data_IF_139625712446
#
_entry.id   IF_139625712446
#
_cell.length_a   1.000
_cell.length_b   1.000
_cell.length_c   1.000
_cell.angle_alpha   90.00
_cell.angle_beta   90.00
_cell.angle_gamma   90.00
#
_symmetry.space_group_name_H-M   'P 1'
#
loop_
_entity.id
_entity.type
_entity.pdbx_description
1 polymer ?
#
# COMPACT_ATOMS: atom_id res chain seq x y z
N UNK A 1 -6.36 -68.86 18.68
CA UNK A 1 -5.40 -67.38 18.72
C UNK A 1 -6.11 -66.47 19.63
N UNK A 2 -5.21 -66.02 20.52
CA UNK A 2 -5.40 -64.78 21.60
C UNK A 2 -6.87 -64.48 21.72
N UNK A 3 -7.21 -65.47 23.24
CA UNK A 3 -7.38 -63.89 24.16
C UNK A 3 -8.25 -63.26 23.69
N UNK A 4 -9.42 -63.10 24.54
CA UNK A 4 -10.02 -62.71 25.70
C UNK A 4 -10.08 -61.80 26.66
N UNK A 5 -11.14 -60.57 26.49
CA UNK A 5 -11.42 -60.37 28.03
C UNK A 5 -12.84 -60.12 28.13
N UNK A 6 -13.43 -61.07 29.92
CA UNK A 6 -14.48 -60.42 30.17
C UNK A 6 -14.49 -58.83 30.95
N UNK A 7 -15.53 -58.13 31.63
CA UNK A 7 -16.53 -58.57 32.43
C UNK A 7 -17.16 -57.67 32.60
N UNK A 8 -19.04 -57.97 32.86
CA UNK A 8 -19.92 -56.85 33.25
C UNK A 8 -19.93 -56.75 34.88
N UNK A 9 -19.95 -55.50 34.99
CA UNK A 9 -20.91 -54.92 36.23
C UNK A 9 -21.68 -53.81 36.35
N UNK A 10 -22.39 -53.75 36.39
CA UNK A 10 -22.96 -51.98 36.63
C UNK A 10 -23.76 -52.09 38.05
N UNK A 11 -23.95 -51.13 38.80
CA UNK A 11 -25.52 -50.87 39.70
C UNK A 11 -25.26 -49.50 40.10
N UNK A 12 -26.21 -49.07 40.48
CA UNK A 12 -27.48 -47.98 40.63
C UNK A 12 -26.44 -46.65 41.68
N UNK A 13 -26.72 -45.79 40.92
CA UNK A 13 -26.95 -44.27 41.95
C UNK A 13 -27.07 -43.74 43.12
N UNK A 14 -26.29 -42.87 43.09
CA UNK A 14 -25.74 -42.07 44.34
C UNK A 14 -25.76 -40.71 44.56
N UNK A 15 -26.72 -39.78 44.91
CA UNK A 15 -27.10 -38.17 44.35
C UNK A 15 -26.40 -37.26 45.27
N UNK A 16 -25.05 -36.79 44.82
CA UNK A 16 -24.13 -35.79 45.41
C UNK A 16 -24.03 -34.46 44.63
N UNK A 17 -24.84 -33.59 45.08
CA UNK A 17 -24.82 -32.28 44.18
C UNK A 17 -24.01 -31.47 44.67
N UNK A 18 -22.50 -31.40 44.33
CA UNK A 18 -21.33 -30.92 44.50
C UNK A 18 -21.83 -29.55 44.05
N UNK A 19 -21.87 -28.20 44.30
CA UNK A 19 -21.95 -27.27 43.80
C UNK A 19 -20.66 -26.47 44.16
N UNK A 20 -19.85 -27.13 42.25
CA UNK A 20 -18.73 -26.40 42.18
C UNK A 20 -18.96 -25.18 41.72
N UNK A 21 -18.41 -23.90 42.83
CA UNK A 21 -18.48 -22.73 42.74
C UNK A 21 -17.68 -22.65 41.08
N UNK A 22 -17.29 -22.46 40.11
CA UNK A 22 -16.56 -22.20 38.81
C UNK A 22 -16.50 -20.68 39.17
N UNK A 23 -15.15 -20.28 39.89
CA UNK A 23 -14.62 -19.28 40.23
C UNK A 23 -13.53 -18.94 38.92
N UNK A 24 -14.33 -18.27 37.91
CA UNK A 24 -13.48 -17.81 36.18
C UNK A 24 -12.02 -16.99 36.89
N UNK A 25 -11.23 -18.00 36.61
CA UNK A 25 -10.10 -17.26 36.45
C UNK A 25 -10.22 -16.39 35.44
N UNK A 26 -10.10 -15.32 35.74
CA UNK A 26 -10.53 -13.55 34.51
C UNK A 26 -8.59 -13.32 34.61
N UNK A 27 -7.67 -14.65 33.73
CA UNK A 27 -6.77 -14.25 33.20
C UNK A 27 -6.95 -13.49 32.54
N UNK A 28 -6.18 -12.15 32.63
CA UNK A 28 -6.13 -10.98 32.09
C UNK A 28 -5.62 -11.64 30.79
N UNK A 29 -5.91 -11.70 29.89
CA UNK A 29 -5.29 -11.64 28.29
C UNK A 29 -4.75 -10.65 28.14
N UNK A 30 -3.73 -10.12 28.66
CA UNK A 30 -3.00 -7.97 28.55
C UNK A 30 -2.08 -8.67 27.95
N UNK A 31 -1.82 -9.39 26.69
CA UNK A 31 -0.23 -9.28 26.45
C UNK A 31 -0.85 -9.96 24.77
N UNK A 32 -1.11 -9.47 23.82
CA UNK A 32 -1.44 -10.16 22.19
C UNK A 32 -0.47 -10.89 21.75
N UNK A 33 0.43 -11.86 22.06
CA UNK A 33 1.83 -12.25 21.16
C UNK A 33 1.90 -12.96 20.10
N UNK A 34 1.62 -11.65 19.18
CA UNK A 34 1.56 -11.83 17.64
C UNK A 34 2.68 -11.89 17.13
N UNK A 35 2.96 -12.51 15.90
CA UNK A 35 4.41 -12.72 15.92
C UNK A 35 4.32 -12.67 14.29
N UNK A 36 5.51 -11.92 13.36
CA UNK A 36 5.14 -11.58 12.20
C UNK A 36 6.92 -12.02 11.69
N UNK A 37 7.20 -12.93 11.18
CA UNK A 37 8.28 -13.67 10.02
C UNK A 37 8.66 -13.21 9.02
N UNK A 38 9.49 -12.15 8.50
CA UNK A 38 10.05 -11.60 7.67
C UNK A 38 10.62 -12.42 6.75
N UNK A 39 10.23 -12.97 5.63
CA UNK A 39 11.75 -13.80 5.08
C UNK A 39 12.18 -13.39 4.13
N UNK A 40 13.21 -13.05 3.77
CA UNK A 40 14.66 -12.83 3.17
C UNK A 40 15.69 -13.81 2.48
N UNK A 41 16.00 -13.17 0.66
CA UNK A 41 17.12 -13.73 0.00
C UNK A 41 18.75 -14.01 1.19
N UNK A 42 18.67 -12.98 1.96
CA UNK A 42 20.20 -12.51 2.84
C UNK A 42 19.85 -12.63 4.07
N UNK A 43 20.82 -12.53 4.11
CA UNK A 43 20.88 -12.57 6.27
C UNK A 43 21.75 -10.68 6.06
N UNK A 44 21.39 -10.22 7.18
CA UNK A 44 21.97 -9.30 7.86
C UNK A 44 20.95 -8.16 6.70
N UNK A 45 20.10 -7.87 6.30
CA UNK A 45 19.01 -7.06 5.80
C UNK A 45 18.07 -6.60 6.68
N UNK A 46 18.58 -5.26 7.05
CA UNK A 46 17.46 -4.53 8.36
C UNK A 46 16.13 -4.24 7.68
N UNK A 47 15.23 -4.84 8.02
CA UNK A 47 13.54 -4.53 8.07
C UNK A 47 13.11 -3.78 9.60
N UNK A 48 12.20 -2.53 8.36
CA UNK A 48 11.96 -1.86 9.52
C UNK A 48 10.13 -2.02 9.43
N UNK A 49 9.34 -1.84 10.75
CA UNK A 49 7.74 -2.46 11.05
C UNK A 49 7.47 -1.13 11.57
N UNK A 50 6.43 -0.07 11.01
CA UNK A 50 5.59 0.78 11.19
C UNK A 50 4.25 0.23 11.26
N UNK A 51 3.37 0.82 12.54
CA UNK A 51 2.17 0.67 12.64
C UNK A 51 1.33 1.85 12.04
N UNK A 52 0.72 1.37 10.78
CA UNK A 52 0.05 2.78 9.91
C UNK A 52 -1.64 2.88 10.27
N UNK A 53 -1.86 1.86 10.97
CA UNK A 53 -3.32 1.74 11.20
C UNK A 53 -3.46 0.78 12.62
N UNK A 54 -5.16 1.28 13.13
CA UNK A 54 -5.35 0.01 13.93
C UNK A 54 -6.52 -0.37 13.32
N UNK A 55 -7.10 -0.87 13.67
CA UNK A 55 -8.52 -2.00 13.25
C UNK A 55 -9.48 -2.06 14.74
N UNK A 56 -10.38 -1.74 14.44
CA UNK A 56 -12.28 -1.45 15.26
C UNK A 56 -12.58 -2.55 15.06
N UNK A 57 -13.10 -3.08 16.12
CA UNK A 57 -14.11 -4.67 16.89
C UNK A 57 -15.07 -4.51 15.41
N UNK A 58 -15.70 -3.31 14.55
CA UNK A 58 -16.40 -3.33 13.99
C UNK A 58 -15.95 -3.79 12.13
N UNK A 59 -14.14 -3.79 12.27
CA UNK A 59 -13.65 -4.16 10.86
C UNK A 59 -13.50 -2.60 10.39
N UNK A 60 -13.44 -1.42 11.18
CA UNK A 60 -13.20 -0.13 10.45
C UNK A 60 -11.91 -0.07 10.66
N UNK A 61 -10.98 0.49 9.95
CA UNK A 61 -9.41 0.72 9.54
C UNK A 61 -9.24 2.35 10.18
N UNK A 62 -8.51 2.56 11.20
CA UNK A 62 -7.77 3.57 11.26
C UNK A 62 -6.87 3.87 11.43
N UNK A 63 -6.49 5.35 10.54
CA UNK A 63 -5.22 5.60 10.51
C UNK A 63 -4.41 6.13 11.84
N UNK A 64 -3.32 5.80 12.20
CA UNK A 64 -2.71 6.02 13.55
C UNK A 64 -1.77 6.57 13.39
N UNK A 65 -1.42 7.95 14.51
CA UNK A 65 -0.16 8.37 14.44
C UNK A 65 1.13 8.30 14.72
N UNK A 66 1.95 8.14 13.78
CA UNK A 66 2.18 9.50 13.03
C UNK A 66 1.55 9.72 11.56
N UNK A 67 1.50 8.59 11.00
CA UNK A 67 0.65 8.22 9.45
C UNK A 67 -0.46 9.03 9.14
N UNK A 68 -1.24 9.41 10.64
CA UNK A 68 -2.45 10.16 10.30
C UNK A 68 -2.10 11.94 9.75
N UNK A 69 -0.73 11.87 10.19
CA UNK A 69 -0.12 13.70 9.61
C UNK A 69 -0.01 13.53 8.02
N UNK A 70 -0.17 12.05 7.40
CA UNK A 70 0.36 11.96 6.16
C UNK A 70 -1.08 12.88 5.28
N UNK A 71 -0.58 13.43 3.81
CA UNK A 71 -1.93 13.07 2.93
C UNK A 71 -2.06 12.18 2.04
N UNK A 72 -2.68 10.97 3.26
CA UNK A 72 -2.82 10.13 2.72
C UNK A 72 -4.46 9.10 3.47
N UNK A 73 -4.49 8.06 2.78
CA UNK A 73 -6.30 7.79 3.43
C UNK A 73 -6.31 6.00 3.27
N UNK A 74 -6.42 5.33 4.33
CA UNK A 74 -6.13 3.90 4.61
C UNK A 74 -8.16 2.94 4.14
N UNK A 75 -9.04 4.23 4.87
CA UNK A 75 -10.52 3.54 4.77
C UNK A 75 -10.81 2.82 4.10
N UNK A 76 -10.58 2.70 2.97
CA UNK A 76 -11.02 1.89 1.83
C UNK A 76 -9.62 0.62 1.34
N UNK A 77 -8.87 0.35 2.56
CA UNK A 77 -7.63 -0.25 1.66
C UNK A 77 -7.87 -2.08 2.21
N UNK A 78 -9.64 -2.63 2.18
CA UNK A 78 -10.02 -3.34 1.90
C UNK A 78 -11.10 -3.52 0.60
N UNK A 79 -11.09 -2.40 -0.33
CA UNK A 79 -11.51 -2.49 -1.11
C UNK A 79 -11.18 -1.91 -2.59
N UNK A 80 -9.78 -1.76 -2.23
CA UNK A 80 -9.45 -0.88 -3.20
C UNK A 80 -8.44 -2.11 -4.17
N UNK A 81 -8.26 -2.16 -5.73
CA UNK A 81 -7.98 -2.93 -6.54
C UNK A 81 -6.28 -2.85 -5.87
N UNK A 82 -5.57 -4.11 -6.91
CA UNK A 82 -4.31 -4.41 -6.94
C UNK A 82 -3.46 -2.97 -7.32
N UNK A 83 -3.78 -1.80 -8.27
CA UNK A 83 -2.86 -1.21 -8.82
C UNK A 83 -3.19 0.11 -7.56
N UNK A 84 -4.11 0.55 -6.79
CA UNK A 84 -4.33 1.32 -5.95
C UNK A 84 -3.43 1.34 -4.13
N UNK A 85 -3.32 -0.25 -4.13
CA UNK A 85 -2.86 -0.80 -3.36
C UNK A 85 -1.45 -0.77 -3.13
N UNK A 86 -0.78 -1.29 -4.51
CA UNK A 86 0.59 -0.80 -4.56
C UNK A 86 1.10 0.58 -4.84
N UNK A 87 -0.01 1.86 -5.30
CA UNK A 87 0.32 2.93 -5.10
C UNK A 87 0.01 3.59 -3.91
N UNK A 88 -0.67 2.87 -2.60
CA UNK A 88 -0.85 3.53 -1.44
C UNK A 88 0.62 2.79 -0.69
N UNK A 89 0.97 2.01 -1.17
CA UNK A 89 2.41 1.24 -0.61
C UNK A 89 3.40 2.00 -0.59
N UNK A 90 3.72 2.29 -2.26
CA UNK A 90 4.91 2.86 -2.66
C UNK A 90 4.64 4.39 -2.10
N UNK A 91 3.45 5.03 -1.46
CA UNK A 91 3.45 6.30 -0.96
C UNK A 91 3.91 6.52 0.46
N UNK A 92 3.27 5.29 1.20
CA UNK A 92 4.13 4.98 2.10
C UNK A 92 4.83 4.97 2.73
N UNK A 93 5.87 4.11 1.69
CA UNK A 93 7.07 3.80 1.59
C UNK A 93 8.31 5.00 1.28
N UNK A 94 7.50 6.17 0.22
CA UNK A 94 8.11 7.31 -0.02
C UNK A 94 8.44 8.22 1.24
N UNK A 95 7.39 8.28 2.49
CA UNK A 95 7.38 9.08 3.22
C UNK A 95 8.24 8.24 4.31
N UNK A 96 7.80 6.93 4.85
CA UNK A 96 8.58 5.86 5.89
C UNK A 96 10.55 6.15 5.52
N UNK A 97 10.45 6.56 4.33
CA UNK A 97 11.87 6.80 4.14
C UNK A 97 12.19 7.36 4.34
N UNK A 98 12.19 8.42 3.89
CA UNK A 98 12.95 10.23 3.91
C UNK A 98 12.29 11.05 4.76
N UNK A 99 11.29 10.48 5.74
CA UNK A 99 10.92 11.91 6.89
C UNK A 99 11.23 10.77 7.88
N UNK A 100 12.32 11.81 8.67
CA UNK A 100 14.01 11.47 9.73
C UNK A 100 13.10 11.37 11.25
N UNK A 101 11.89 11.67 11.27
CA UNK A 101 10.97 11.95 12.26
C UNK A 101 9.88 10.90 12.43
N UNK A 102 10.12 10.17 11.20
CA UNK A 102 9.09 8.58 11.22
C UNK A 102 10.20 7.53 11.98
N UNK A 103 9.90 7.34 13.45
CA UNK A 103 10.88 6.06 13.80
C UNK A 103 9.76 5.08 13.94
N UNK A 104 10.63 3.77 13.33
CA UNK A 104 9.47 2.53 13.04
C UNK A 104 9.38 2.03 14.67
N UNK A 105 8.09 1.34 14.88
CA UNK A 105 7.85 0.61 16.26
C UNK A 105 8.65 -0.40 16.54
N UNK A 106 9.37 -1.27 15.20
CA UNK A 106 10.25 -2.13 15.50
C UNK A 106 11.29 -2.31 14.35
N UNK A 107 12.57 -2.72 14.50
CA UNK A 107 13.39 -2.91 13.70
C UNK A 107 13.90 -4.63 14.17
N UNK A 108 14.56 -5.08 12.67
CA UNK A 108 14.90 -6.55 12.87
C UNK A 108 15.81 -6.85 12.02
N UNK A 109 16.80 -7.52 12.12
CA UNK A 109 17.85 -7.71 10.91
C UNK A 109 17.36 -8.80 10.30
N UNK A 110 17.90 -9.99 9.17
CA UNK A 110 17.18 -11.14 8.39
C UNK A 110 18.81 -11.78 9.25
N UNK A 111 18.41 -12.67 10.15
CA UNK A 111 18.87 -14.13 10.74
C UNK A 111 18.76 -15.40 10.01
N UNK A 112 19.47 -16.23 10.16
CA UNK A 112 19.53 -17.62 9.83
C UNK A 112 18.21 -18.51 10.38
N UNK A 113 17.60 -18.74 9.97
CA UNK A 113 16.50 -19.82 10.47
C UNK A 113 17.22 -21.16 10.97
N UNK A 114 16.63 -21.53 12.48
CA UNK A 114 17.08 -23.13 12.33
C UNK A 114 16.13 -23.71 11.25
N UNK A 115 16.68 -24.61 10.40
CA UNK A 115 15.99 -25.74 9.94
C UNK A 115 15.68 -26.90 10.53
N UNK A 116 14.14 -26.50 10.65
CA UNK A 116 13.14 -27.48 11.33
C UNK A 116 12.48 -28.54 10.46
N UNK A 117 13.48 -29.69 10.72
CA UNK A 117 13.36 -31.04 9.75
C UNK A 117 12.43 -31.44 8.98
N UNK A 118 11.33 -31.09 9.01
CA UNK A 118 10.01 -31.86 8.05
C UNK A 118 10.86 -32.33 6.89
N UNK A 119 10.87 -33.75 6.78
CA UNK A 119 11.75 -34.04 5.74
C UNK A 119 11.62 -34.48 4.48
N UNK A 120 11.58 -33.33 3.52
CA UNK A 120 12.13 -33.72 2.20
C UNK A 120 13.23 -32.60 1.58
N UNK A 121 14.29 -33.78 0.39
CA UNK A 121 15.10 -33.42 -0.04
C UNK A 121 15.16 -32.01 -0.99
N UNK A 122 14.70 -30.63 -0.68
CA UNK A 122 14.79 -29.25 -1.49
C UNK A 122 16.21 -28.92 -0.48
N UNK A 123 16.97 -28.61 -1.89
CA UNK A 123 18.61 -28.08 -1.60
C UNK A 123 18.69 -26.99 -0.65
N UNK A 124 19.88 -27.73 0.47
CA UNK A 124 20.63 -26.98 1.68
C UNK A 124 20.60 -25.41 0.98
N UNK A 125 19.49 -24.67 0.87
CA UNK A 125 19.90 -22.85 0.73
C UNK A 125 19.14 -22.62 2.43
N UNK A 126 19.99 -21.84 2.89
CA UNK A 126 19.92 -21.15 4.05
C UNK A 126 18.87 -20.07 3.67
N UNK A 127 18.01 -20.19 5.27
CA UNK A 127 16.73 -19.27 4.95
C UNK A 127 16.86 -18.10 5.70
N UNK A 128 16.72 -16.58 5.29
CA UNK A 128 16.68 -16.06 6.42
C UNK A 128 15.68 -15.28 6.76
N UNK A 129 15.07 -14.51 7.98
CA UNK A 129 14.03 -13.93 8.41
C UNK A 129 14.50 -12.90 9.40
N UNK A 130 13.66 -11.99 9.43
CA UNK A 130 13.58 -10.52 10.18
C UNK A 130 12.14 -11.06 11.03
N UNK A 131 12.51 -10.73 12.35
CA UNK A 131 11.38 -11.51 13.22
C UNK A 131 10.71 -10.07 13.96
N UNK A 132 9.67 -9.98 14.11
CA UNK A 132 8.72 -9.18 14.88
C UNK A 132 7.83 -9.54 15.96
N UNK A 133 7.80 -9.23 17.16
CA UNK A 133 6.69 -9.84 18.51
C UNK A 133 6.23 -8.99 19.19
N UNK A 134 5.26 -9.59 20.19
CA UNK A 134 4.37 -8.87 20.78
C UNK A 134 3.46 -7.56 20.24
N UNK A 135 3.34 -8.31 19.22
CA UNK A 135 2.02 -7.41 17.77
C UNK A 135 1.01 -7.20 18.57
N UNK A 136 0.48 -5.87 18.02
CA UNK A 136 -0.96 -5.82 18.55
C UNK A 136 -1.79 -5.85 17.51
N UNK A 137 -3.07 -6.26 17.17
CA UNK A 137 -3.93 -6.02 16.27
C UNK A 137 -3.98 -5.00 15.49
N UNK A 138 -3.77 -5.03 13.87
CA UNK A 138 -3.65 -3.24 13.18
C UNK A 138 -3.07 -3.29 11.80
N UNK A 139 -2.74 -2.94 11.04
CA UNK A 139 -1.91 -3.06 10.13
C UNK A 139 -0.87 -1.90 9.81
N UNK A 140 0.19 -2.66 9.77
CA UNK A 140 1.50 -2.92 9.42
C UNK A 140 2.01 -2.18 8.18
N UNK A 141 3.06 -1.11 8.16
CA UNK A 141 3.82 -0.84 6.78
C UNK A 141 5.28 -1.89 7.47
N UNK A 142 5.68 -3.04 6.38
CA UNK A 142 6.83 -3.43 6.59
C UNK A 142 7.81 -2.60 4.86
N UNK A 143 8.95 -2.29 5.73
CA UNK A 143 10.03 -1.79 4.46
C UNK A 143 11.25 -1.95 4.70
N UNK A 144 12.43 -3.05 4.02
CA UNK A 144 13.65 -3.17 4.24
C UNK A 144 14.80 -2.45 3.21
N UNK A 145 15.40 -2.05 4.06
CA UNK A 145 16.64 -1.08 3.24
C UNK A 145 17.30 -1.97 2.08
N UNK A 146 17.43 -1.61 1.23
CA UNK A 146 18.72 -1.70 -0.09
C UNK A 146 20.07 -2.46 -0.06
N UNK A 147 20.36 -3.37 -0.40
CA UNK A 147 21.45 -4.15 -0.17
C UNK A 147 22.48 -4.04 -1.08
N UNK A 148 23.68 -3.44 -1.06
CA UNK A 148 24.73 -3.15 -2.46
C UNK A 148 25.67 -4.90 -2.63
N UNK A 149 25.80 -5.43 -3.73
CA UNK A 149 26.51 -5.96 -3.88
C UNK A 149 26.82 -6.48 -5.05
N UNK A 150 28.14 -7.41 -5.22
CA UNK A 150 28.92 -7.81 -6.33
C UNK A 150 27.85 -7.95 -8.05
N UNK A 151 26.15 -8.14 -7.66
CA UNK A 151 25.67 -8.51 -8.65
C UNK A 151 24.93 -7.45 -8.87
N UNK A 152 24.85 -6.38 -7.61
CA UNK A 152 24.13 -5.11 -8.02
C UNK A 152 23.39 -4.72 -6.90
N UNK A 153 22.56 -3.74 -6.53
CA UNK A 153 21.92 -2.99 -5.47
C UNK A 153 20.58 -4.29 -6.03
N UNK A 154 20.51 -4.62 -4.38
CA UNK A 154 19.31 -5.57 -4.07
C UNK A 154 17.87 -4.74 -3.22
N UNK A 155 16.81 -4.42 -3.86
CA UNK A 155 16.00 -3.78 -3.07
C UNK A 155 14.48 -4.71 -2.75
N UNK A 156 14.71 -4.35 -1.13
CA UNK A 156 13.44 -5.47 -0.87
C UNK A 156 11.87 -4.63 -0.85
N UNK A 157 11.44 -5.67 -1.57
CA UNK A 157 9.76 -4.97 -2.08
C UNK A 157 9.16 -4.80 -0.66
N UNK A 158 8.51 -3.88 0.14
CA UNK A 158 7.86 -3.35 1.04
C UNK A 158 6.58 -3.89 0.88
N UNK A 159 5.74 -4.05 1.66
CA UNK A 159 4.22 -4.62 2.28
C UNK A 159 3.34 -3.88 3.36
N UNK A 160 2.18 -4.11 2.75
CA UNK A 160 0.92 -3.88 3.83
C UNK A 160 0.36 -5.06 4.32
N UNK A 161 0.58 -5.15 5.92
CA UNK A 161 0.10 -6.49 6.39
C UNK A 161 -0.89 -6.50 7.53
N UNK A 162 -1.95 -7.25 7.07
CA UNK A 162 -3.06 -7.20 8.56
C UNK A 162 -2.49 -8.29 9.59
N UNK A 163 -2.19 -7.79 10.80
CA UNK A 163 -1.90 -8.46 12.21
C UNK A 163 -3.48 -8.22 12.69
N UNK A 164 -3.74 -9.85 12.45
CA UNK A 164 -5.44 -10.12 12.84
C UNK A 164 -5.71 -10.74 14.11
N UNK A 165 -5.13 -10.50 14.60
CA UNK A 165 -5.19 -11.83 16.01
C UNK A 165 -5.22 -13.07 16.18
N UNK A 166 -5.04 -14.07 14.72
CA UNK A 166 -4.24 -15.32 14.64
C UNK A 166 -3.53 -15.68 15.31
N UNK A 167 -3.08 -16.68 16.17
CA UNK A 167 -2.45 -17.12 17.04
C UNK A 167 -1.45 -18.21 16.48
N UNK A 168 -1.02 -18.14 15.16
CA UNK A 168 0.16 -18.80 14.23
C UNK A 168 1.35 -17.03 14.02
N UNK A 169 2.54 -17.75 13.60
CA UNK A 169 3.88 -16.23 13.38
C UNK A 169 2.92 -16.19 11.91
N UNK A 170 2.86 -14.74 11.45
CA UNK A 170 2.53 -14.69 9.91
C UNK A 170 3.94 -14.51 9.68
N UNK A 171 3.94 -15.38 8.47
CA UNK A 171 5.13 -14.99 7.00
C UNK A 171 4.88 -14.80 6.36
N UNK A 172 5.72 -13.11 6.03
CA UNK A 172 5.73 -12.51 4.92
C UNK A 172 7.14 -13.19 4.46
N UNK A 173 6.48 -13.16 2.76
CA UNK A 173 7.65 -13.89 1.43
C UNK A 173 7.72 -12.18 1.13
N UNK A 174 9.05 -11.44 1.30
CA UNK A 174 9.90 -10.28 0.39
C UNK A 174 10.49 -10.61 -0.71
N UNK A 175 9.63 -10.36 -1.55
CA UNK A 175 10.03 -10.09 -3.35
C UNK A 175 11.59 -8.88 -3.30
N UNK A 176 12.27 -8.99 -4.31
CA UNK A 176 13.24 -7.85 -4.42
C UNK A 176 12.86 -7.73 -6.14
N UNK A 177 13.70 -6.35 -6.44
CA UNK A 177 14.05 -5.91 -7.58
C UNK A 177 15.79 -6.07 -7.52
N UNK A 178 16.47 -5.88 -8.39
CA UNK A 178 17.56 -5.58 -8.70
C UNK A 178 18.41 -5.20 -9.37
N UNK A 179 19.15 -3.96 -9.17
CA UNK A 179 19.73 -2.83 -9.88
C UNK A 179 20.99 -3.34 -9.84
N UNK A 180 21.68 -3.11 -11.94
CA UNK A 180 23.00 -3.48 -12.11
C UNK A 180 23.70 -2.42 -12.49
N UNK A 181 24.81 -2.23 -10.88
CA UNK A 181 25.91 -0.99 -10.75
C UNK A 181 26.42 -0.40 -12.52
N UNK A 182 26.51 -0.97 -13.03
CA UNK A 182 27.68 -0.91 -14.51
C UNK A 182 26.51 0.35 -15.43
N UNK A 183 25.02 0.24 -15.00
CA UNK A 183 24.00 1.20 -15.36
C UNK A 183 24.01 2.14 -15.45
N UNK A 184 23.38 3.74 -16.12
CA UNK A 184 23.22 4.99 -15.34
C UNK A 184 21.28 4.77 -15.81
N UNK A 185 20.79 5.30 -14.95
CA UNK A 185 19.11 5.62 -15.06
C UNK A 185 18.74 6.56 -15.24
N UNK A 186 17.56 7.04 -15.72
CA UNK A 186 17.02 8.25 -16.09
C UNK A 186 15.39 7.63 -15.06
N UNK A 187 14.90 8.57 -14.55
CA UNK A 187 14.10 8.74 -13.29
C UNK A 187 12.75 9.66 -14.23
N UNK A 188 11.70 9.11 -14.92
CA UNK A 188 10.93 10.25 -15.25
C UNK A 188 9.23 10.12 -14.37
N UNK A 189 9.10 11.09 -13.80
CA UNK A 189 7.68 11.77 -12.91
C UNK A 189 6.73 12.55 -13.34
N UNK A 190 5.42 12.18 -13.16
CA UNK A 190 4.97 13.46 -13.95
C UNK A 190 3.22 13.35 -13.08
N UNK A 191 2.85 14.78 -12.75
CA UNK A 191 1.16 14.66 -11.42
C UNK A 191 0.49 14.41 -12.90
N UNK A 192 -0.87 13.86 -11.92
CA UNK A 192 -2.21 13.86 -12.59
C UNK A 192 -2.91 14.35 -11.03
N UNK A 193 -4.14 14.91 -11.72
CA UNK A 193 -5.52 15.18 -10.66
C UNK A 193 -6.30 14.14 -11.22
N UNK A 194 -7.17 13.83 -10.04
CA UNK A 194 -8.30 13.23 -10.12
C UNK A 194 -9.75 13.82 -8.99
N UNK A 195 -9.98 14.95 -9.97
CA UNK A 195 -10.84 16.34 -9.89
C UNK A 195 -11.34 16.63 -10.89
N UNK A 196 -12.59 17.44 -11.25
CA UNK A 196 -12.83 18.47 -11.88
C UNK A 196 -13.16 19.44 -11.20
N UNK A 197 -11.86 19.95 -10.71
CA UNK A 197 -11.84 21.10 -10.28
C UNK A 197 -10.92 21.90 -10.03
N UNK A 198 -10.46 21.77 -11.99
CA UNK A 198 -9.48 23.21 -12.49
C UNK A 198 -9.01 24.38 -11.65
N UNK A 199 -10.04 25.17 -11.39
CA UNK A 199 -10.17 26.26 -10.65
C UNK A 199 -8.98 26.47 -9.52
N UNK A 200 -9.54 25.19 -8.37
CA UNK A 200 -8.50 25.22 -7.36
C UNK A 200 -7.49 24.76 -7.48
N UNK A 201 -6.95 24.42 -8.30
CA UNK A 201 -5.61 23.74 -8.34
C UNK A 201 -3.92 24.71 -8.40
N UNK A 202 -3.07 24.39 -7.85
CA UNK A 202 -1.67 25.09 -7.67
C UNK A 202 -1.76 25.53 -9.22
N UNK A 203 -0.48 26.67 -9.37
CA UNK A 203 0.34 26.93 -10.28
C UNK A 203 1.35 25.68 -10.55
N UNK A 204 1.92 25.54 -9.92
CA UNK A 204 2.73 24.98 -9.99
C UNK A 204 2.56 23.96 -8.27
N UNK A 205 3.54 22.56 -8.13
CA UNK A 205 3.81 21.67 -7.40
C UNK A 205 5.57 21.74 -7.28
N UNK A 206 6.28 21.12 -6.27
CA UNK A 206 7.73 20.74 -6.29
C UNK A 206 7.53 19.65 -6.03
N UNK A 207 8.33 18.50 -6.46
CA UNK A 207 8.61 17.53 -6.27
C UNK A 207 10.39 17.08 -6.09
N UNK A 208 10.01 16.26 -4.88
CA UNK A 208 11.59 16.23 -4.65
C UNK A 208 12.38 14.22 -4.94
N UNK A 209 13.52 14.55 -5.27
CA UNK A 209 14.13 13.16 -5.73
C UNK A 209 14.71 12.94 -4.82
N UNK A 210 14.49 11.20 -3.66
CA UNK A 210 15.51 11.39 -2.96
C UNK A 210 16.04 9.73 -3.05
N UNK A 211 17.12 9.98 -2.48
CA UNK A 211 18.12 8.53 -2.50
C UNK A 211 18.48 8.61 -0.81
N UNK A 212 18.18 6.83 -0.63
CA UNK A 212 19.32 6.51 0.80
C UNK A 212 18.86 7.96 2.03
N UNK A 213 17.51 8.18 1.80
CA UNK A 213 16.48 9.55 2.46
C UNK A 213 17.60 11.15 2.90
N UNK A 214 18.42 11.29 1.70
CA UNK A 214 18.97 12.50 1.42
C UNK A 214 18.11 12.88 -0.15
N UNK A 215 18.10 14.35 0.24
CA UNK A 215 17.14 14.76 -1.29
C UNK A 215 18.52 14.89 -2.21
N UNK A 216 18.15 14.30 -3.76
CA UNK A 216 19.52 14.53 -4.55
C UNK A 216 19.25 15.71 -5.41
N UNK A 217 17.88 16.18 -5.95
CA UNK A 217 17.46 17.32 -6.67
C UNK A 217 16.03 17.20 -6.47
N UNK A 218 15.30 18.88 -7.11
CA UNK A 218 14.01 19.08 -6.94
C UNK A 218 13.51 19.61 -8.12
N UNK A 219 12.09 19.41 -8.69
CA UNK A 219 11.83 19.62 -9.57
C UNK A 219 10.45 20.52 -9.59
N UNK A 220 10.21 21.60 -9.86
CA UNK A 220 9.09 22.52 -10.35
C UNK A 220 7.89 22.00 -11.27
N UNK A 221 6.90 20.83 -11.46
CA UNK A 221 6.02 20.95 -12.27
C UNK A 221 4.74 21.59 -12.48
N UNK A 222 4.19 22.18 -13.14
CA UNK A 222 3.54 23.08 -13.63
C UNK A 222 2.55 23.10 -15.33
N UNK A 223 2.35 24.00 -16.08
CA UNK A 223 1.41 24.05 -17.03
C UNK A 223 2.70 23.81 -17.99
N UNK A 224 3.59 24.83 -17.75
CA UNK A 224 4.88 24.84 -18.80
C UNK A 224 5.84 23.77 -19.04
N UNK A 225 6.18 23.03 -18.54
CA UNK A 225 6.33 21.75 -18.63
C UNK A 225 5.24 20.80 -18.71
N UNK A 226 4.21 20.57 -19.47
CA UNK A 226 3.14 19.49 -18.66
C UNK A 226 2.88 18.44 -18.24
N UNK A 227 2.96 19.44 -16.55
CA UNK A 227 3.54 18.09 -15.36
C UNK A 227 4.29 17.50 -15.31
N UNK A 228 5.32 17.27 -16.38
CA UNK A 228 6.39 16.10 -16.01
C UNK A 228 7.69 16.67 -15.74
N UNK A 229 8.79 15.79 -15.24
CA UNK A 229 10.21 16.19 -15.34
C UNK A 229 10.61 14.93 -15.51
N UNK A 230 11.83 14.88 -16.14
CA UNK A 230 13.09 13.74 -16.09
C UNK A 230 14.31 14.04 -15.96
N UNK A 231 14.90 13.30 -14.67
CA UNK A 231 16.02 13.67 -14.19
C UNK A 231 16.76 12.48 -14.66
N UNK A 232 18.28 12.67 -15.25
CA UNK A 232 18.53 12.46 -16.51
C UNK A 232 20.10 11.56 -16.22
N UNK A 233 20.81 10.84 -16.44
CA UNK A 233 22.51 10.38 -16.13
C UNK A 233 22.82 10.19 -14.84
N UNK A 234 21.78 10.08 -14.35
CA UNK A 234 21.40 9.55 -12.40
C UNK A 234 22.71 8.12 -12.38
N UNK A 235 23.03 8.08 -11.16
CA UNK A 235 23.68 7.11 -10.56
C UNK A 235 22.76 5.67 -10.73
N UNK A 236 23.10 4.54 -10.69
CA UNK A 236 21.94 3.51 -9.64
C UNK A 236 21.99 3.64 -8.68
N UNK A 237 20.82 3.42 -8.10
CA UNK A 237 20.27 3.51 -6.27
C UNK A 237 18.90 3.26 -6.53
N UNK A 238 17.96 2.58 -5.32
CA UNK A 238 17.46 3.44 -5.20
C UNK A 238 16.41 4.68 -4.95
N UNK A 239 15.62 5.05 -5.57
CA UNK A 239 14.71 6.81 -5.58
C UNK A 239 13.59 6.35 -4.89
N UNK A 240 13.10 7.35 -4.23
CA UNK A 240 11.90 7.68 -3.93
C UNK A 240 11.36 8.98 -4.73
N UNK A 241 10.53 9.20 -4.81
CA UNK A 241 9.41 10.94 -5.15
C UNK A 241 8.63 10.93 -4.37
N UNK A 242 8.89 12.75 -3.69
CA UNK A 242 7.82 13.41 -2.65
C UNK A 242 7.58 14.06 -3.70
N UNK A 243 5.83 14.98 -3.41
CA UNK A 243 5.04 15.74 -3.22
C UNK A 243 5.54 16.59 -2.16
N UNK A 244 6.38 17.79 -2.19
CA UNK A 244 6.90 18.44 -0.83
C UNK A 244 5.38 19.18 -0.49
N UNK A 245 4.86 20.05 -0.98
CA UNK A 245 3.67 21.47 -0.32
C UNK A 245 2.29 20.51 -0.83
N UNK A 246 2.16 19.50 -0.62
CA UNK A 246 0.44 18.88 -0.69
C UNK A 246 -0.73 19.72 -0.40
N UNK A 247 -1.30 20.07 -1.71
CA UNK A 247 -2.56 21.52 -1.33
C UNK A 247 -3.48 20.96 -0.71
N UNK A 248 -3.63 21.67 0.60
CA UNK A 248 -4.95 21.77 1.85
C UNK A 248 -5.93 21.07 0.75
N UNK A 249 -6.63 20.01 1.41
CA UNK A 249 -7.89 19.65 1.15
C UNK A 249 -7.54 18.06 0.12
N UNK A 250 -6.48 18.23 -0.70
CA UNK A 250 -6.01 16.68 -1.46
C UNK A 250 -5.35 15.95 -0.55
N UNK A 251 -5.60 14.20 -1.02
CA UNK A 251 -4.57 13.60 -0.84
C UNK A 251 -3.86 12.76 -1.85
N UNK A 252 -2.46 12.42 -1.43
CA UNK A 252 -1.69 11.83 -3.16
C UNK A 252 -1.78 10.20 -2.68
N UNK A 253 -1.86 10.01 -4.32
CA UNK A 253 -0.86 8.38 -4.25
C UNK A 253 0.19 8.46 -5.68
N UNK A 254 1.15 7.45 -4.88
CA UNK A 254 2.03 7.81 -5.92
C UNK A 254 2.52 6.27 -6.64
N UNK A 255 1.90 6.41 -7.81
CA UNK A 255 2.44 5.09 -8.90
C UNK A 255 4.26 4.93 -8.88
N UNK A 256 4.90 3.67 -9.11
CA UNK A 256 6.68 3.41 -9.24
C UNK A 256 6.14 2.42 -10.38
N UNK A 257 6.45 2.01 -11.45
CA UNK A 257 6.58 1.29 -12.81
C UNK A 257 8.02 1.92 -13.31
N UNK A 258 9.04 0.60 -12.73
CA UNK A 258 10.33 0.54 -12.83
C UNK A 258 11.41 2.29 -12.49
N UNK A 259 11.46 2.55 -13.34
CA UNK A 259 12.24 4.29 -13.30
C UNK A 259 11.03 5.02 -13.70
N UNK A 260 10.09 4.91 -13.36
CA UNK A 260 8.88 5.85 -13.80
C UNK A 260 7.77 6.20 -12.24
N UNK A 261 7.16 7.72 -12.14
CA UNK A 261 6.54 7.70 -10.95
C UNK A 261 5.63 8.73 -11.90
N UNK A 262 4.28 8.23 -11.41
CA UNK A 262 3.00 8.90 -11.17
C UNK A 262 2.30 8.99 -10.35
N UNK A 263 2.35 10.77 -10.15
CA UNK A 263 1.81 11.42 -8.76
C UNK A 263 0.56 11.71 -9.05
N UNK A 264 -0.30 11.55 -8.12
CA UNK A 264 -2.11 11.55 -8.47
C UNK A 264 -2.46 12.22 -7.14
N UNK A 265 -2.95 13.69 -7.82
CA UNK A 265 -3.73 14.24 -6.48
C UNK A 265 -5.25 13.73 -6.93
N UNK A 266 -6.19 13.48 -5.16
CA UNK A 266 -7.41 13.94 -5.30
C UNK A 266 -7.91 14.21 -3.72
N UNK A 267 -8.92 14.69 -3.78
CA UNK A 267 -9.61 15.33 -3.01
C UNK A 267 -10.41 13.90 -1.63
N UNK A 268 -10.25 14.90 -0.63
CA UNK A 268 -10.06 14.02 0.61
C UNK A 268 -11.87 13.76 0.63
N UNK A 269 -12.01 13.06 0.94
CA UNK A 269 -13.60 13.16 1.24
C UNK A 269 -13.80 13.77 2.89
N UNK A 270 -14.87 14.49 2.56
CA UNK A 270 -15.34 14.85 3.56
C UNK A 270 -15.83 14.18 4.78
N UNK A 271 -15.59 13.49 5.73
CA UNK A 271 -16.10 12.68 7.04
C UNK A 271 -16.92 13.95 7.67
N UNK A 272 -18.09 13.61 7.77
CA UNK A 272 -19.53 13.93 8.16
C UNK A 272 -19.43 14.03 9.82
N UNK A 273 -18.61 15.07 10.35
CA UNK A 273 -18.32 15.38 11.65
C UNK A 273 -19.66 15.91 12.73
N UNK A 274 -20.00 15.01 13.42
CA UNK A 274 -22.11 15.18 13.44
C UNK A 274 -21.43 16.05 14.71
N UNK A 275 -21.06 17.24 14.60
CA UNK A 275 -21.38 18.51 15.52
C UNK A 275 -22.62 18.65 16.01
N UNK A 276 -22.96 17.76 16.96
CA UNK A 276 -24.78 18.43 17.82
C UNK A 276 -24.05 19.67 18.12
N UNK A 277 -24.50 21.07 16.94
CA UNK A 277 -24.86 22.41 17.95
C UNK A 277 -26.34 22.65 17.92
N UNK A 278 -26.96 22.80 19.24
CA UNK A 278 -28.02 23.20 19.74
C UNK A 278 -28.34 25.09 19.12
N UNK A 279 -29.67 25.04 18.76
CA UNK A 279 -30.00 26.33 18.75
C UNK A 279 -29.28 27.18 19.22
N UNK A 280 -29.61 29.19 18.67
CA UNK A 280 -30.61 29.61 18.37
C UNK A 280 -30.02 30.68 17.23
N UNK A 281 -31.41 30.65 15.76
CA UNK A 281 -31.89 31.57 15.42
C UNK A 281 -31.66 33.23 15.84
N UNK A 282 -31.48 34.30 14.55
CA UNK A 282 -31.86 34.38 13.17
C UNK A 282 -30.94 35.60 12.23
N UNK A 283 -30.65 35.64 10.86
CA UNK A 283 -31.89 35.72 10.26
C UNK A 283 -31.85 35.58 8.56
N UNK A 284 -32.81 35.46 7.88
CA UNK A 284 -32.97 35.67 6.33
C UNK A 284 -32.59 37.05 5.95
N UNK A 285 -31.58 36.84 4.71
CA UNK A 285 -32.46 36.83 3.15
C UNK A 285 -32.21 35.84 2.19
N UNK A 286 -33.07 35.41 1.27
CA UNK A 286 -33.10 34.34 0.17
C UNK A 286 -33.37 34.55 -1.16
N UNK A 287 -33.08 33.97 -2.54
CA UNK A 287 -33.69 33.38 -3.35
C UNK A 287 -33.53 32.38 -3.90
N UNK A 288 -34.62 31.56 -3.95
CA UNK A 288 -35.02 29.99 -4.10
C UNK A 288 -35.34 30.24 -6.27
N UNK A 289 -35.45 29.35 -6.80
CA UNK A 289 -35.21 28.05 -6.76
C UNK A 289 -34.15 27.12 -7.75
N UNK A 290 -34.30 25.78 -7.87
CA UNK A 290 -35.18 24.64 -7.78
C UNK A 290 -34.59 23.29 -7.43
N UNK A 291 -35.22 22.27 -6.48
CA UNK A 291 -34.23 20.89 -6.59
C UNK A 291 -35.21 20.25 -6.94
N UNK A 292 -35.42 18.92 -7.98
CA UNK A 292 -35.52 18.05 -8.53
C UNK A 292 -34.92 16.62 -9.10
N UNK A 293 -34.99 15.96 -7.72
CA UNK A 293 -34.51 14.62 -7.94
C UNK A 293 -35.18 13.37 -8.87
N UNK A 294 -34.20 13.13 -9.85
CA UNK A 294 -34.50 12.37 -10.83
C UNK A 294 -33.08 11.53 -11.03
N UNK A 295 -32.92 10.49 -10.83
CA UNK A 295 -31.66 9.43 -10.97
C UNK A 295 -31.51 8.94 -12.44
N UNK A 296 -30.12 10.03 -13.57
CA UNK A 296 -29.62 9.39 -13.94
C UNK A 296 -28.27 9.60 -14.79
N UNK A 297 -27.63 9.32 -14.53
CA UNK A 297 -25.91 9.33 -14.74
C UNK A 297 -26.20 9.81 -16.50
N UNK A 298 -24.96 10.81 -16.96
CA UNK A 298 -24.13 10.12 -17.73
C UNK A 298 -23.09 10.46 -17.51
N UNK A 299 -21.68 9.61 -17.93
CA UNK A 299 -20.52 9.67 -17.80
C UNK A 299 -20.10 11.26 -19.37
N UNK A 300 -19.36 12.08 -18.63
CA UNK A 300 -18.70 12.39 -19.70
C UNK A 300 -17.14 12.66 -19.50
N UNK A 301 -16.47 11.40 -19.44
CA UNK A 301 -15.18 10.62 -19.85
C UNK A 301 -14.84 10.91 -21.09
N UNK A 302 -14.60 12.39 -21.90
CA UNK A 302 -14.47 12.54 -22.90
C UNK A 302 -13.28 11.77 -24.07
N UNK A 303 -13.59 11.00 -24.14
CA UNK A 303 -12.18 10.03 -24.83
C UNK A 303 -13.01 9.12 -26.22
N UNK A 304 -12.67 10.05 -27.20
CA UNK A 304 -12.70 9.66 -28.72
C UNK A 304 -11.87 9.95 -30.06
N UNK A 305 -10.94 11.25 -29.90
CA UNK A 305 -10.17 11.59 -30.97
C UNK A 305 -9.09 11.09 -30.55
N UNK A 306 -8.29 10.77 -31.66
CA UNK A 306 -8.53 10.73 -33.13
C UNK A 306 -8.76 9.29 -33.90
N UNK A 307 -8.91 8.07 -32.89
CA UNK A 307 -9.22 6.89 -33.51
C UNK A 307 -10.02 6.66 -34.67
N UNK A 308 -11.28 7.24 -34.86
CA UNK A 308 -12.07 7.02 -35.83
C UNK A 308 -11.65 7.63 -36.92
N UNK A 309 -10.76 8.58 -36.97
CA UNK A 309 -10.41 9.08 -37.66
C UNK A 309 -8.66 8.67 -38.51
N UNK A 310 -8.14 8.11 -37.53
CA UNK A 310 -6.95 6.74 -38.13
C UNK A 310 -7.34 5.85 -38.37
N UNK A 311 -8.85 5.32 -37.56
CA UNK A 311 -9.84 4.36 -39.06
C UNK A 311 -9.83 4.57 -39.93
N UNK A 312 -10.29 5.87 -40.34
CA UNK A 312 -10.64 6.15 -42.12
C UNK A 312 -9.36 6.54 -42.88
N UNK A 313 -8.59 6.67 -42.07
CA UNK A 313 -7.18 7.30 -42.52
C UNK A 313 -6.67 5.41 -43.30
N UNK A 314 -6.38 4.91 -41.97
CA UNK A 314 -6.31 3.61 -42.45
C UNK A 314 -6.69 2.69 -43.77
N UNK A 315 -7.99 2.58 -43.53
CA UNK A 315 -9.32 2.22 -44.70
C UNK A 315 -8.56 2.55 -45.99
N UNK A 316 -8.78 4.42 -45.88
CA UNK A 316 -7.97 4.97 -46.89
C UNK A 316 -7.06 4.60 -47.73
N UNK A 317 -5.81 4.38 -47.10
CA UNK A 317 -4.27 4.07 -47.13
C UNK A 317 -4.43 2.22 -48.02
N UNK A 318 -4.92 1.92 -47.67
CA UNK A 318 -5.47 0.36 -48.40
C UNK A 318 -5.81 0.07 -49.28
N UNK A 319 -6.71 0.50 -49.44
CA UNK A 319 -7.52 0.87 -50.82
C UNK A 319 -7.07 1.47 -51.69
N UNK A 320 -5.96 2.50 -51.23
CA UNK A 320 -4.96 3.30 -52.41
C UNK A 320 -3.69 2.07 -52.79
N UNK A 321 -3.08 1.52 -51.70
CA UNK A 321 -2.51 0.38 -51.76
C UNK A 321 -3.30 -0.68 -52.75
N UNK A 322 -4.05 -1.60 -52.42
CA UNK A 322 -4.53 -2.44 -53.41
C UNK A 322 -4.98 -2.03 -54.91
N UNK A 323 -5.27 -0.40 -55.22
CA UNK A 323 -5.70 -0.81 -56.35
C UNK A 323 -4.88 -0.52 -56.89
N UNK A 324 -3.07 -0.14 -56.60
CA UNK A 324 -1.80 -0.07 -57.83
C UNK A 324 -1.16 -1.26 -57.70
N UNK A 325 -1.60 -2.32 -57.81
CA UNK A 325 -1.29 -3.65 -57.99
C UNK A 325 -2.30 -4.28 -58.86
N UNK A 326 -3.19 -3.55 -59.00
CA UNK A 326 -4.35 -4.55 -60.48
C UNK A 326 -3.96 -3.63 -61.64
N UNK A 327 -3.45 -1.90 -61.54
CA UNK A 327 -2.99 -1.64 -62.78
C UNK A 327 -1.27 -1.95 -63.32
N UNK A 328 -0.78 -2.82 -62.79
CA UNK A 328 1.04 -3.68 -63.31
C UNK A 328 0.44 -5.08 -63.30
N UNK A 329 -0.76 -5.57 -64.59
CA UNK A 329 -0.63 -6.57 -65.10
C UNK A 329 -0.94 -6.44 -66.39
#
# INVERSE_FOLDING_TARGET
MKKQLKLIIGFLFGFGMFFMSNTVLIINAEASNLELEVMYKFDNVLFNLYQIGSLSDNGTVNIESPFRNYPINLSDIATMDSNQQAALLQTLISYAENDLTLVPNQTSLTEEMPITLSGRNEGSSKKFAAKFTNLHQGIYLVTGESTETMEGIYQPSGSIVLVDGNNQPFILQVKFSLLLLEKKMNINAFKVWKDDNYANRPKSIILDLMKEKEMVDSAELNNENQWQVIWNDLPVGDYQVIERDVPTGYQVMIEKDGDNFRIENSLKEKQEETTISNETTVTTESMTTTSSNDNLIPFTGQIWWPIPVLMVLSITFYIIGSQKDDEMQ
#
